data_IF_857310496051
#
_entry.id   IF_857310496051
#
_cell.length_a   1.000
_cell.length_b   1.000
_cell.length_c   1.000
_cell.angle_alpha   90.00
_cell.angle_beta   90.00
_cell.angle_gamma   90.00
#
_symmetry.space_group_name_H-M   'P 1'
#
loop_
_entity.id
_entity.type
_entity.pdbx_description
1 polymer ?
#
# COMPACT_ATOMS: atom_id res chain seq x y z
N UNK A 1 44.71 18.27 10.57
CA UNK A 1 44.38 17.46 9.49
C UNK A 1 42.75 17.55 9.69
N UNK A 2 41.86 18.53 9.08
CA UNK A 2 41.05 18.79 9.04
C UNK A 2 39.97 17.53 8.50
N UNK A 3 39.25 17.07 9.29
CA UNK A 3 38.26 16.30 8.72
C UNK A 3 37.22 16.70 7.48
N UNK A 4 37.38 16.81 6.26
CA UNK A 4 36.31 16.98 5.33
C UNK A 4 34.89 16.13 5.75
N UNK A 5 33.80 16.80 6.28
CA UNK A 5 32.78 16.30 6.75
C UNK A 5 32.22 16.54 5.26
N UNK A 6 32.15 14.70 4.73
CA UNK A 6 31.01 14.57 4.01
C UNK A 6 29.46 14.80 3.51
N UNK A 7 29.36 16.44 3.21
CA UNK A 7 28.21 16.58 2.60
C UNK A 7 27.42 15.41 2.25
N UNK A 8 26.14 15.39 2.78
CA UNK A 8 25.17 14.43 2.10
C UNK A 8 24.64 14.68 0.76
N UNK A 9 25.02 13.80 0.33
CA UNK A 9 24.95 14.09 -1.34
C UNK A 9 23.08 14.50 -1.58
N UNK A 10 22.16 14.43 -1.07
CA UNK A 10 21.34 15.00 -1.23
C UNK A 10 20.59 16.74 -0.05
N UNK A 11 21.72 16.95 0.17
CA UNK A 11 21.80 18.35 0.67
C UNK A 11 21.16 19.36 0.02
N UNK A 12 19.91 20.31 0.47
CA UNK A 12 19.37 21.09 -0.30
C UNK A 12 18.28 20.49 -1.87
N UNK A 13 18.48 19.54 -1.84
CA UNK A 13 17.32 18.84 -3.02
C UNK A 13 16.51 18.21 -1.82
N UNK A 14 15.08 18.76 -2.30
CA UNK A 14 13.98 18.05 -2.47
C UNK A 14 13.61 16.51 -2.63
N UNK A 15 14.22 15.80 -2.19
CA UNK A 15 13.76 14.50 -2.83
C UNK A 15 12.59 14.10 -2.66
N UNK A 16 11.63 14.38 -3.74
CA UNK A 16 10.28 14.47 -3.85
C UNK A 16 9.77 12.60 -3.60
N UNK A 17 8.72 13.02 -3.51
CA UNK A 17 7.88 11.81 -2.88
C UNK A 17 7.85 10.90 -3.99
N UNK A 18 7.74 9.33 -3.50
CA UNK A 18 7.98 8.47 -4.05
C UNK A 18 6.08 8.48 -5.02
N UNK A 19 5.89 8.66 -6.17
CA UNK A 19 4.98 8.53 -6.62
C UNK A 19 3.85 7.40 -6.35
N UNK A 20 2.17 7.89 -6.33
CA UNK A 20 1.26 6.51 -6.28
C UNK A 20 1.78 5.81 -7.42
N UNK A 21 1.00 4.74 -7.43
CA UNK A 21 0.72 4.22 -8.82
C UNK A 21 -0.51 4.36 -9.05
N UNK A 22 -1.16 4.81 -10.59
CA UNK A 22 -2.26 4.98 -11.13
C UNK A 22 -2.97 3.16 -11.31
N UNK A 23 -4.31 3.32 -11.35
CA UNK A 23 -5.04 2.54 -10.91
C UNK A 23 -4.58 1.05 -12.84
N UNK A 24 -4.45 1.85 -13.68
CA UNK A 24 -3.54 1.63 -14.88
C UNK A 24 -2.69 0.46 -14.46
N UNK A 25 -1.75 1.13 -13.69
CA UNK A 25 -0.56 0.66 -13.64
C UNK A 25 -0.42 -0.83 -12.56
N UNK A 26 -1.01 -0.50 -11.65
CA UNK A 26 -1.05 -2.08 -11.07
C UNK A 26 -1.82 -3.46 -11.75
N UNK A 27 -2.83 -2.57 -12.60
CA UNK A 27 -3.75 -3.98 -13.39
C UNK A 27 -2.16 -4.53 -14.41
N UNK A 28 -1.64 -3.37 -14.97
CA UNK A 28 -0.21 -3.86 -15.65
C UNK A 28 0.73 -4.80 -15.32
N UNK A 29 0.95 -4.30 -14.14
CA UNK A 29 1.94 -5.31 -13.34
C UNK A 29 1.46 -6.41 -12.85
N UNK A 30 0.38 -6.50 -12.48
CA UNK A 30 -0.83 -7.77 -11.88
C UNK A 30 -0.53 -8.58 -12.77
N UNK A 31 -1.27 -8.36 -14.15
CA UNK A 31 -1.59 -8.78 -15.64
C UNK A 31 0.28 -9.82 -15.48
N UNK A 32 0.86 -8.94 -16.31
CA UNK A 32 2.36 -8.90 -16.29
C UNK A 32 2.78 -10.33 -15.36
N UNK A 33 3.20 -10.21 -14.49
CA UNK A 33 3.11 -11.05 -12.88
C UNK A 33 2.41 -12.39 -13.49
N UNK A 34 1.15 -12.32 -13.94
CA UNK A 34 -0.03 -13.39 -14.19
C UNK A 34 0.38 -14.44 -14.95
N UNK A 35 0.73 -13.90 -15.88
CA UNK A 35 0.74 -13.82 -17.64
C UNK A 35 2.29 -14.91 -17.81
N UNK A 36 3.04 -14.44 -17.01
CA UNK A 36 4.60 -14.63 -16.66
C UNK A 36 4.67 -15.94 -15.49
N UNK A 37 3.60 -16.49 -14.71
CA UNK A 37 3.38 -17.31 -13.85
C UNK A 37 4.79 -17.29 -12.31
N UNK A 38 4.71 -15.46 -12.36
CA UNK A 38 5.33 -15.27 -11.40
C UNK A 38 5.07 -15.55 -10.18
N UNK A 39 4.02 -16.36 -9.65
CA UNK A 39 3.66 -16.32 -8.32
C UNK A 39 3.97 -15.79 -6.80
N UNK A 40 5.00 -15.92 -7.07
CA UNK A 40 6.23 -15.54 -5.91
C UNK A 40 6.47 -13.85 -5.51
N UNK A 41 6.34 -13.50 -7.16
CA UNK A 41 6.30 -12.01 -7.24
C UNK A 41 4.98 -11.07 -7.18
N UNK A 42 3.69 -12.00 -7.39
CA UNK A 42 2.36 -11.55 -7.53
C UNK A 42 1.95 -11.68 -5.86
N UNK A 43 2.36 -12.37 -5.19
CA UNK A 43 1.87 -12.50 -3.88
C UNK A 43 2.23 -11.08 -2.74
N UNK A 44 3.44 -10.75 -2.87
CA UNK A 44 4.00 -9.44 -2.03
C UNK A 44 3.62 -8.21 -2.96
N UNK A 45 3.46 -8.12 -4.30
CA UNK A 45 2.66 -7.32 -4.68
C UNK A 45 1.73 -6.84 -4.33
N UNK A 46 0.23 -7.69 -4.45
CA UNK A 46 -0.85 -7.71 -4.28
C UNK A 46 -0.79 -7.42 -2.62
N UNK A 47 -0.47 -8.08 -1.85
CA UNK A 47 -0.59 -7.89 -0.44
C UNK A 47 0.31 -6.34 -0.11
N UNK A 48 1.24 -5.47 -0.69
CA UNK A 48 1.68 -4.50 -0.43
C UNK A 48 1.12 -3.61 -0.96
N UNK A 49 0.39 -3.69 -1.64
CA UNK A 49 -1.31 -2.77 -2.30
C UNK A 49 -2.21 -3.03 -1.20
N UNK A 50 -2.53 -3.92 -0.67
CA UNK A 50 -3.74 -3.93 0.09
C UNK A 50 -3.76 -3.56 1.69
N UNK A 51 -1.98 -4.20 1.84
CA UNK A 51 -2.29 -3.58 3.35
C UNK A 51 -1.37 -2.75 3.94
N UNK A 52 -0.96 -1.94 3.01
CA UNK A 52 -0.32 -0.54 2.86
C UNK A 52 0.76 -0.46 4.11
N UNK A 53 1.56 -1.48 4.38
CA UNK A 53 2.93 -1.76 5.39
C UNK A 53 3.75 -0.98 4.58
N UNK A 54 4.82 -0.89 5.60
CA UNK A 54 6.06 -0.70 5.42
C UNK A 54 6.94 -1.61 4.85
N UNK A 55 8.05 -1.16 3.97
CA UNK A 55 8.71 -2.94 3.31
C UNK A 55 9.01 -3.37 4.46
N UNK A 56 9.53 -2.40 5.39
CA UNK A 56 10.24 -3.61 6.69
C UNK A 56 9.21 -4.31 7.15
N UNK A 57 8.15 -4.39 7.55
CA UNK A 57 6.63 -4.61 8.17
C UNK A 57 6.13 -5.82 7.18
N UNK A 58 6.24 -5.21 5.67
CA UNK A 58 5.83 -6.44 4.74
C UNK A 58 7.06 -7.65 4.74
N UNK A 59 8.12 -7.36 4.51
CA UNK A 59 9.43 -8.50 4.55
C UNK A 59 9.48 -9.54 5.52
N UNK A 60 8.74 -8.87 7.04
CA UNK A 60 9.02 -9.87 8.29
C UNK A 60 7.22 -10.85 7.80
N UNK A 61 6.41 -10.74 7.46
CA UNK A 61 5.39 -11.44 7.49
C UNK A 61 5.53 -12.73 8.09
N UNK A 62 4.83 -13.55 8.47
CA UNK A 62 4.87 -14.98 8.63
C UNK A 62 4.02 -15.38 7.96
N UNK A 63 3.69 -16.72 7.62
CA UNK A 63 2.24 -17.23 7.48
C UNK A 63 1.49 -17.47 8.14
N UNK A 64 1.43 -17.42 9.82
CA UNK A 64 0.37 -17.54 10.72
C UNK A 64 0.19 -16.01 10.89
N UNK A 65 0.34 -14.73 10.09
CA UNK A 65 0.11 -13.81 10.20
C UNK A 65 -0.87 -13.44 9.44
N UNK A 66 -1.25 -14.33 8.13
CA UNK A 66 -1.54 -14.25 7.16
C UNK A 66 -3.05 -15.17 7.03
N UNK A 67 -2.51 -16.80 7.29
CA UNK A 67 -3.19 -17.67 7.57
C UNK A 67 -3.37 -18.41 8.45
N UNK A 68 -4.49 -19.32 8.62
CA UNK A 68 -4.74 -20.19 9.59
C UNK A 68 -5.24 -21.78 9.34
N UNK A 69 -4.31 -22.86 8.91
CA UNK A 69 -4.62 -23.65 8.11
C UNK A 69 -4.21 -23.25 7.01
N UNK A 70 -5.46 -24.00 5.84
CA UNK A 70 -5.00 -23.59 4.75
C UNK A 70 -5.65 -22.37 4.04
N UNK A 71 -6.37 -21.79 4.85
CA UNK A 71 -7.04 -20.27 4.60
C UNK A 71 -6.12 -19.13 4.87
N UNK A 72 -6.32 -18.72 3.92
CA UNK A 72 -5.95 -17.35 4.04
C UNK A 72 -7.03 -16.01 4.83
N UNK A 73 -6.60 -15.49 5.65
CA UNK A 73 -7.81 -15.11 6.09
C UNK A 73 -8.02 -13.94 5.61
N UNK A 74 -9.90 -13.01 5.80
CA UNK A 74 -10.11 -11.80 5.35
C UNK A 74 -9.06 -10.36 5.46
N UNK A 75 -8.91 -10.64 6.81
CA UNK A 75 -8.69 -9.40 7.69
C UNK A 75 -7.37 -9.95 8.64
N UNK A 76 -6.02 -9.14 8.46
CA UNK A 76 -5.04 -9.29 9.14
C UNK A 76 -4.82 -8.01 10.22
N UNK A 77 -4.05 -8.23 11.46
CA UNK A 77 -3.43 -7.37 12.47
C UNK A 77 -2.33 -7.48 12.08
N UNK A 78 -1.30 -6.60 12.27
CA UNK A 78 0.07 -6.49 11.83
C UNK A 78 0.62 -5.38 12.86
N UNK A 79 1.87 -5.70 14.33
CA UNK A 79 2.56 -5.19 14.58
C UNK A 79 3.27 -3.81 13.71
N UNK A 80 3.36 -2.78 14.08
CA UNK A 80 4.23 -1.95 13.25
C UNK A 80 5.65 -1.67 13.83
N UNK A 81 6.54 -2.38 13.23
CA UNK A 81 8.31 -2.23 13.66
C UNK A 81 8.75 -0.80 14.11
N UNK A 82 7.93 0.15 13.42
CA UNK A 82 8.85 1.39 13.60
C UNK A 82 7.67 1.90 15.00
N UNK A 83 6.31 2.01 14.71
CA UNK A 83 5.83 2.91 15.56
C UNK A 83 4.92 1.98 16.64
N UNK A 84 5.25 0.43 16.96
CA UNK A 84 4.70 -0.25 17.56
C UNK A 84 3.34 -0.33 18.28
N UNK A 85 2.85 -0.11 17.08
CA UNK A 85 1.32 0.20 16.89
C UNK A 85 0.49 -0.92 15.88
N UNK A 86 -0.56 -1.80 16.29
CA UNK A 86 -0.87 -2.78 15.26
C UNK A 86 -1.86 -1.67 14.29
N UNK A 87 -1.86 -2.01 13.15
CA UNK A 87 -2.05 -1.63 11.76
C UNK A 87 -3.24 -2.86 11.47
N UNK A 88 -4.40 -2.97 11.21
CA UNK A 88 -5.23 -3.70 10.57
C UNK A 88 -5.76 -3.40 9.66
N UNK A 89 -5.92 -4.64 8.45
CA UNK A 89 -6.17 -4.14 6.94
C UNK A 89 -6.75 -5.56 6.50
N UNK A 90 -7.71 -5.18 5.34
CA UNK A 90 -8.10 -6.05 4.37
C UNK A 90 -7.80 -6.64 3.46
N UNK A 91 -7.74 -7.98 3.12
CA UNK A 91 -7.03 -8.83 2.25
C UNK A 91 -8.34 -9.46 1.09
N UNK A 92 -7.81 -8.01 0.10
CA UNK A 92 -8.94 -8.74 -0.95
C UNK A 92 -9.03 -10.33 -1.65
N UNK A 93 -10.34 -10.51 -2.83
CA UNK A 93 -10.17 -11.90 -2.76
C UNK A 93 -8.61 -12.35 -3.34
N UNK A 94 -8.24 -11.31 -4.68
CA UNK A 94 -7.20 -11.31 -5.65
C UNK A 94 -5.75 -11.55 -4.77
N UNK A 95 -5.43 -10.98 -3.82
CA UNK A 95 -4.87 -11.20 -2.97
C UNK A 95 -4.60 -12.34 -1.93
N UNK A 96 -5.34 -12.76 -1.33
CA UNK A 96 -5.98 -14.36 -0.74
C UNK A 96 -5.25 -15.47 -1.92
N UNK A 97 -5.91 -15.56 -2.84
CA UNK A 97 -5.79 -16.28 -3.92
C UNK A 97 -4.00 -16.56 -4.35
N UNK A 98 -3.62 -14.89 -4.50
CA UNK A 98 -2.38 -15.03 -4.70
C UNK A 98 -1.21 -15.26 -3.29
N UNK A 99 -1.77 -15.34 -2.42
CA UNK A 99 -0.87 -15.55 -1.18
C UNK A 99 -1.17 -17.21 -0.80
N UNK A 100 -2.41 -17.80 -1.22
CA UNK A 100 -2.41 -19.32 -0.84
C UNK A 100 -1.71 -19.61 -2.12
N UNK A 101 -2.00 -19.31 -3.58
CA UNK A 101 -1.01 -20.10 -4.35
C UNK A 101 0.50 -19.78 -3.89
N UNK A 102 0.91 -18.82 -3.64
CA UNK A 102 2.21 -18.39 -2.94
C UNK A 102 2.61 -20.02 -1.28
N UNK A 103 2.03 -19.65 -0.67
CA UNK A 103 2.45 -20.93 0.24
C UNK A 103 2.20 -22.52 -0.35
N UNK A 104 1.48 -22.50 -0.85
CA UNK A 104 1.38 -23.99 -1.15
C UNK A 104 2.22 -24.21 -2.86
N UNK A 105 2.75 -23.24 -3.49
CA UNK A 105 3.86 -23.78 -4.35
C UNK A 105 5.08 -23.48 -3.71
N UNK A 106 5.44 -22.61 -2.62
CA UNK A 106 6.42 -23.03 -1.67
C UNK A 106 6.83 -23.92 -0.81
N UNK A 107 5.77 -24.30 -0.40
CA UNK A 107 6.13 -25.73 0.57
C UNK A 107 5.67 -24.38 2.16
N UNK A 108 5.18 -23.55 2.42
CA UNK A 108 5.56 -22.90 3.50
C UNK A 108 4.80 -23.51 4.50
N UNK A 109 5.35 -23.43 5.68
CA UNK A 109 4.83 -23.62 6.96
C UNK A 109 4.71 -22.66 7.53
N UNK A 110 3.41 -22.90 8.68
CA UNK A 110 2.62 -21.94 9.81
C UNK A 110 3.88 -21.01 10.06
N UNK A 111 4.84 -20.95 10.71
CA UNK A 111 5.75 -20.47 11.31
C UNK A 111 7.09 -19.86 10.47
N UNK A 112 6.71 -19.68 9.48
CA UNK A 112 8.21 -19.61 8.20
C UNK A 112 7.87 -18.28 7.62
N UNK A 113 8.91 -17.68 7.19
CA UNK A 113 8.65 -16.22 6.88
C UNK A 113 7.51 -16.24 5.92
N UNK A 114 6.47 -15.51 5.67
CA UNK A 114 5.71 -15.22 4.19
C UNK A 114 6.36 -15.45 2.71
N UNK A 115 7.67 -14.08 3.05
CA UNK A 115 8.75 -13.82 1.80
C UNK A 115 10.09 -14.47 2.25
N UNK A 116 10.25 -15.75 2.51
CA UNK A 116 11.97 -16.18 2.56
C UNK A 116 12.81 -15.76 1.46
N UNK A 117 14.14 -15.63 2.07
CA UNK A 117 15.12 -14.97 1.42
C UNK A 117 15.87 -16.11 0.40
N UNK A 118 15.94 -15.92 -0.35
CA UNK A 118 17.23 -17.14 -1.45
C UNK A 118 18.21 -17.15 -1.07
N UNK A 119 19.23 -16.14 -0.14
CA UNK A 119 20.13 -16.00 0.06
C UNK A 119 20.37 -16.46 1.86
N UNK A 120 20.67 -17.53 1.61
CA UNK A 120 20.92 -18.25 2.83
C UNK A 120 21.52 -17.58 3.91
N UNK A 121 21.87 -15.94 4.30
CA UNK A 121 22.68 -15.74 5.27
C UNK A 121 21.31 -14.57 5.93
N UNK A 122 19.90 -14.90 5.79
CA UNK A 122 18.69 -14.12 6.09
C UNK A 122 17.44 -14.91 5.85
N UNK A 123 16.90 -15.14 7.13
CA UNK A 123 15.56 -15.95 7.16
C UNK A 123 14.62 -15.79 6.04
N UNK A 124 14.67 -14.25 5.71
CA UNK A 124 13.75 -13.39 5.15
C UNK A 124 13.96 -12.81 3.81
N UNK A 125 13.27 -12.09 3.88
CA UNK A 125 13.36 -11.07 1.88
C UNK A 125 13.73 -9.90 2.92
N UNK A 126 14.84 -9.25 2.30
CA UNK A 126 15.40 -8.01 2.99
C UNK A 126 14.67 -6.71 2.19
N UNK A 127 14.87 -6.00 3.39
CA UNK A 127 14.19 -4.40 1.92
C UNK A 127 15.03 -3.81 1.09
N UNK A 128 16.40 -4.39 1.02
CA UNK A 128 16.86 -3.64 -0.59
C UNK A 128 16.56 -5.02 -1.81
N UNK A 129 16.80 -6.14 -1.49
CA UNK A 129 16.19 -6.77 -2.27
C UNK A 129 14.48 -6.56 -2.35
N UNK A 130 13.60 -6.05 -1.68
CA UNK A 130 12.28 -6.06 -2.25
C UNK A 130 12.16 -4.86 -2.80
N UNK A 131 13.11 -3.60 -2.51
CA UNK A 131 13.00 -2.44 -3.29
C UNK A 131 13.37 -2.67 -4.73
N UNK A 132 14.60 -3.57 -5.03
CA UNK A 132 14.95 -3.81 -6.27
C UNK A 132 13.80 -4.14 -7.15
N UNK A 133 12.89 -5.85 -6.15
CA UNK A 133 12.13 -5.76 -7.31
C UNK A 133 10.87 -5.23 -7.61
N UNK A 134 10.26 -3.94 -6.49
CA UNK A 134 9.53 -3.24 -7.02
C UNK A 134 10.12 -2.51 -7.78
N UNK A 135 11.09 -2.21 -8.18
CA UNK A 135 12.21 -1.41 -9.07
C UNK A 135 11.96 -1.93 -10.72
N UNK A 136 12.22 -3.35 -10.22
CA UNK A 136 11.72 -4.12 -11.81
C UNK A 136 10.29 -4.29 -12.21
N UNK A 137 9.45 -4.42 -11.42
CA UNK A 137 8.22 -4.26 -12.13
C UNK A 137 7.50 -2.90 -12.20
N UNK A 138 8.36 -2.09 -11.57
CA UNK A 138 7.55 -0.48 -12.38
C UNK A 138 8.54 -0.24 -13.74
N UNK A 139 9.74 -0.51 -13.94
CA UNK A 139 10.86 -0.67 -15.59
C UNK A 139 10.13 -1.54 -16.51
N UNK A 140 9.45 -2.98 -16.00
CA UNK A 140 9.03 -3.71 -16.96
C UNK A 140 7.50 -3.09 -17.54
N UNK A 141 6.95 -2.13 -17.03
CA UNK A 141 5.63 -1.44 -17.19
C UNK A 141 6.41 0.18 -17.84
N UNK A 142 7.35 -0.08 -17.71
CA UNK A 142 7.70 1.28 -18.49
C UNK A 142 8.03 2.50 -17.79
N UNK A 143 8.04 2.55 -16.57
CA UNK A 143 8.01 3.76 -15.66
C UNK A 143 9.17 4.22 -15.12
N UNK A 144 9.66 5.28 -14.56
CA UNK A 144 10.58 5.46 -14.26
C UNK A 144 10.83 5.66 -12.89
N UNK A 145 12.12 4.17 -12.94
CA UNK A 145 11.95 3.57 -11.27
C UNK A 145 12.69 4.91 -10.52
N UNK A 146 13.24 6.04 -10.67
CA UNK A 146 13.49 7.11 -10.24
C UNK A 146 12.04 7.37 -9.31
N UNK A 147 11.22 7.45 -10.15
CA UNK A 147 10.08 8.20 -9.40
C UNK A 147 9.40 7.10 -8.38
N UNK A 148 9.55 5.83 -8.86
CA UNK A 148 8.63 5.12 -7.90
C UNK A 148 9.15 4.27 -6.97
N UNK A 149 8.77 3.23 -5.64
CA UNK A 149 9.93 2.49 -4.73
C UNK A 149 8.66 1.88 -4.15
N UNK A 150 9.74 1.42 -2.70
CA UNK A 150 8.68 0.77 -1.97
C UNK A 150 7.36 1.40 -1.07
N UNK A 151 7.82 3.04 -0.86
CA UNK A 151 6.83 3.70 -0.54
C UNK A 151 5.84 3.92 -1.47
N UNK A 152 6.19 4.02 -3.17
CA UNK A 152 5.04 4.06 -4.06
C UNK A 152 3.95 2.89 -3.71
N UNK A 153 4.02 1.89 -3.03
CA UNK A 153 3.01 -0.10 -2.72
C UNK A 153 2.65 1.05 -1.41
N UNK A 154 3.04 1.53 -0.80
CA UNK A 154 2.42 1.53 0.72
C UNK A 154 1.33 2.49 0.27
N UNK A 155 1.36 3.96 -0.74
CA UNK A 155 0.85 4.83 -0.63
C UNK A 155 -0.43 5.07 -1.79
N UNK A 156 0.24 3.96 -2.96
CA UNK A 156 -1.04 3.46 -3.70
C UNK A 156 -2.33 3.44 -3.41
N UNK A 157 -2.62 2.69 -2.16
CA UNK A 157 -4.24 2.43 -1.98
C UNK A 157 -4.40 3.36 -1.34
N UNK A 158 -3.98 3.76 0.00
CA UNK A 158 -4.16 5.28 0.35
C UNK A 158 -4.55 6.54 -0.31
N UNK A 159 -3.58 6.48 -1.43
CA UNK A 159 -4.38 7.84 -2.53
C UNK A 159 -5.46 7.52 -3.43
N UNK A 160 -5.73 6.49 -3.38
CA UNK A 160 -6.95 5.54 -4.46
C UNK A 160 -7.80 6.04 -3.57
N UNK A 161 -7.87 5.91 -2.47
CA UNK A 161 -8.94 5.60 -1.14
C UNK A 161 -9.69 7.22 -0.96
N UNK A 162 -8.37 8.04 -0.57
CA UNK A 162 -8.55 9.73 -0.78
C UNK A 162 -9.30 10.30 -1.92
N UNK A 163 -8.74 9.89 -2.65
CA UNK A 163 -9.51 10.21 -3.71
C UNK A 163 -11.16 10.09 -4.03
N UNK A 164 -11.35 9.05 -4.01
CA UNK A 164 -12.81 8.29 -3.87
C UNK A 164 -13.54 8.71 -2.76
N UNK A 165 -13.13 9.29 -1.55
CA UNK A 165 -13.92 9.69 -0.62
C UNK A 165 -13.70 11.13 -0.29
N UNK A 166 -12.11 11.33 -0.20
CA UNK A 166 -12.04 12.57 0.07
C UNK A 166 -12.01 12.52 1.76
N UNK A 167 -11.94 12.22 2.47
CA UNK A 167 -12.00 11.69 3.75
C UNK A 167 -10.69 11.31 4.09
N UNK A 168 -9.99 12.35 4.71
CA UNK A 168 -8.62 12.51 5.12
C UNK A 168 -8.59 11.83 6.53
N UNK A 169 -9.35 11.96 7.18
CA UNK A 169 -9.25 10.94 8.62
C UNK A 169 -9.28 9.71 8.34
N UNK A 170 -10.35 9.19 7.14
CA UNK A 170 -10.27 7.55 7.46
C UNK A 170 -8.60 7.28 7.00
N UNK A 171 -8.21 7.64 6.19
CA UNK A 171 -6.64 7.56 5.64
C UNK A 171 -5.74 7.41 6.58
N UNK A 172 -6.32 8.40 7.22
CA UNK A 172 -5.31 8.37 8.46
C UNK A 172 -5.55 7.22 9.66
N UNK A 173 -6.33 6.69 10.01
CA UNK A 173 -6.66 5.69 10.52
C UNK A 173 -6.39 4.47 9.79
N UNK A 174 -6.37 4.39 8.66
CA UNK A 174 -5.70 3.23 7.79
C UNK A 174 -4.41 3.40 7.57
N UNK A 175 -3.51 4.04 7.96
CA UNK A 175 -2.10 4.06 7.71
C UNK A 175 -1.49 4.24 8.99
N UNK A 176 -2.14 4.67 10.08
CA UNK A 176 -1.67 4.24 11.52
C UNK A 176 -1.01 5.75 12.17
N UNK A 177 -1.55 7.05 11.21
CA UNK A 177 -0.94 8.18 11.30
C UNK A 177 -1.32 8.82 12.73
N UNK A 178 -0.99 9.27 13.66
CA UNK A 178 -1.18 10.19 15.02
C UNK A 178 -1.01 11.30 14.52
N UNK A 179 -0.29 12.18 13.88
CA UNK A 179 -0.91 13.40 13.27
C UNK A 179 -1.70 13.42 12.05
N UNK A 180 -2.64 14.36 11.89
CA UNK A 180 -3.26 14.62 10.45
C UNK A 180 -2.30 15.10 9.17
N UNK A 181 -1.28 15.60 9.79
CA UNK A 181 -0.79 16.71 8.90
C UNK A 181 0.42 15.44 8.17
N UNK A 182 0.54 14.70 8.93
CA UNK A 182 1.63 13.25 8.60
C UNK A 182 0.75 12.56 7.05
N UNK A 183 -0.12 12.42 7.24
CA UNK A 183 -1.56 12.24 6.41
C UNK A 183 -1.40 13.19 4.74
N UNK A 184 -1.49 14.58 5.25
CA UNK A 184 -1.33 15.34 4.14
C UNK A 184 -0.17 15.40 3.46
N UNK A 185 0.46 15.36 4.12
CA UNK A 185 2.17 15.42 3.42
C UNK A 185 2.36 13.51 3.33
N UNK A 186 1.74 13.00 3.49
CA UNK A 186 2.03 11.86 3.05
C UNK A 186 1.27 11.03 1.48
N UNK A 187 0.11 11.71 1.88
CA UNK A 187 -0.35 12.15 0.26
C UNK A 187 0.02 13.15 -0.66
N UNK A 188 0.57 13.58 -0.29
CA UNK A 188 0.86 15.16 -1.28
C UNK A 188 0.03 16.03 -1.76
N UNK A 189 -0.46 16.23 -0.72
CA UNK A 189 -1.99 17.02 -0.67
C UNK A 189 -1.83 18.52 -0.61
N UNK A 190 -1.49 19.57 -2.11
CA UNK A 190 -1.01 20.73 -2.46
C UNK A 190 -2.23 21.52 -1.65
N UNK A 191 -1.92 22.82 -1.74
CA UNK A 191 -3.04 23.93 -2.17
C UNK A 191 -3.78 23.84 -2.54
N UNK A 192 -3.59 23.24 -4.32
CA UNK A 192 -4.29 23.47 -5.24
C UNK A 192 -6.01 22.40 -5.49
N UNK A 193 -4.87 21.24 -4.41
CA UNK A 193 -6.15 20.27 -4.41
C UNK A 193 -7.71 20.71 -3.49
N UNK A 194 -6.62 21.65 -2.53
CA UNK A 194 -7.51 21.81 -1.49
C UNK A 194 -8.42 22.57 -2.14
N UNK A 195 -7.96 23.65 -3.06
CA UNK A 195 -9.35 25.06 -3.77
C UNK A 195 -9.87 24.15 -4.94
N UNK A 196 -9.31 23.03 -5.11
CA UNK A 196 -10.19 22.18 -6.21
C UNK A 196 -11.61 21.42 -5.24
N UNK A 197 -10.91 21.50 -4.08
CA UNK A 197 -12.71 20.48 -3.31
C UNK A 197 -13.41 21.58 -2.77
N UNK A 198 -12.96 22.85 -2.75
CA UNK A 198 -13.90 24.27 -2.47
C UNK A 198 -14.81 24.43 -4.50
N UNK A 199 -13.90 24.32 -4.97
CA UNK A 199 -15.34 24.25 -6.36
C UNK A 199 -16.02 23.47 -6.80
N UNK A 200 -15.94 22.21 -5.86
CA UNK A 200 -16.78 21.12 -6.44
C UNK A 200 -18.28 21.75 -5.62
N UNK A 201 -19.38 21.86 -6.48
CA UNK A 201 -20.86 21.88 -6.11
C UNK A 201 -21.29 21.37 -4.95
N UNK A 202 -21.33 21.61 -4.09
CA UNK A 202 -22.03 20.91 -2.21
C UNK A 202 -23.43 20.50 -3.70
N UNK A 203 -23.60 19.04 -3.50
CA UNK A 203 -25.33 18.64 -4.03
C UNK A 203 -25.38 18.29 -2.70
N UNK A 204 -26.84 19.91 -2.75
CA UNK A 204 -27.52 20.18 -2.08
C UNK A 204 -28.36 18.80 -1.61
N UNK A 205 -28.59 18.37 -0.24
CA UNK A 205 -29.49 17.86 0.26
C UNK A 205 -30.46 17.75 -0.56
N UNK A 206 -31.34 16.97 -0.85
CA UNK A 206 -32.58 16.69 -1.58
C UNK A 206 -33.44 16.81 -0.19
N UNK A 207 -33.94 17.86 -0.33
CA UNK A 207 -35.09 18.10 0.67
C UNK A 207 -35.86 16.87 0.51
N UNK A 208 -36.18 15.97 1.86
CA UNK A 208 -37.56 15.18 1.68
C UNK A 208 -38.81 15.83 1.55
N UNK A 209 -39.13 16.12 0.23
CA UNK A 209 -41.12 16.23 0.60
C UNK A 209 -41.65 15.67 0.95
N UNK A 210 -42.86 16.43 1.99
CA UNK A 210 -43.41 15.28 2.51
C UNK A 210 -44.62 15.20 1.52
N UNK A 211 -45.67 14.09 1.19
CA UNK A 211 -46.53 14.41 0.61
C UNK A 211 -47.55 14.84 1.77
N UNK A 212 -48.29 16.04 1.30
CA UNK A 212 -49.45 16.18 1.94
C UNK A 212 -50.86 15.36 2.29
N UNK A 213 -51.05 15.51 3.43
CA UNK A 213 -52.60 15.07 3.48
C UNK A 213 -53.62 15.15 2.56
N UNK A 214 -54.27 14.31 2.03
CA UNK A 214 -55.89 14.04 1.12
C UNK A 214 -56.73 14.13 2.18
N UNK A 215 -57.42 15.11 2.21
CA UNK A 215 -58.76 15.69 2.75
C UNK A 215 -59.54 14.68 2.30
N UNK A 216 -60.74 14.06 3.21
CA UNK A 216 -61.85 13.33 2.53
C UNK A 216 -62.66 14.24 2.07
N UNK A 217 -63.54 13.60 0.99
CA UNK A 217 -64.76 13.22 0.77
C UNK A 217 -65.30 12.20 -0.09
#
# INVERSE_FOLDING_TARGET
MELQQRQPWNKGKLVGQKAPLKLRDIWAIRIRLQLRHRIRDLAPFNLAIDSKLRACDLVKLRVLDMAHGSQVALRAVVMQQKTKRPVQFEITELTRQSIHEWIDAAHLRQDAFLFPSRVHASPHLSTRAYARIVHRWVAEIGLDGAAYGTYSMRRTKASLIYRRTKNLRAVQLLLGHTKLESTVRYLGIEVDDALEMVLLPTEGKKAHDRPGRLAVL
#
